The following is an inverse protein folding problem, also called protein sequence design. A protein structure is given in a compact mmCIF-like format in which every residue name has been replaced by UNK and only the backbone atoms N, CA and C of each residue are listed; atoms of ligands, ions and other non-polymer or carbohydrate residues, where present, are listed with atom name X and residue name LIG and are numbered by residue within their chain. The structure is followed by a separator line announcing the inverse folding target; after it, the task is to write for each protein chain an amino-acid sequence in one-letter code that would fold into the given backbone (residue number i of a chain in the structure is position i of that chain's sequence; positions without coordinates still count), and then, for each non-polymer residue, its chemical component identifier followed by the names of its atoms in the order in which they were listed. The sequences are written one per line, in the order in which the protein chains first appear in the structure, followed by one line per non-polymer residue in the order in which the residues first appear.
data_IF_449108036504
#
_entry.id   IF_449108036504
#
_cell.length_a   1.000
_cell.length_b   1.000
_cell.length_c   1.000
_cell.angle_alpha   90.00
_cell.angle_beta   90.00
_cell.angle_gamma   90.00
#
_symmetry.space_group_name_H-M   'P 1'
#
loop_
_entity.id
_entity.type
_entity.pdbx_description
1 polymer ?
#
# COMPACT_ATOMS: atom_id res chain seq x y z
N UNK A 1 -14.38 -1.24 30.99
CA UNK A 1 -13.02 -1.39 30.72
C UNK A 1 -13.05 -2.32 29.63
N UNK A 2 -13.96 -4.00 29.59
CA UNK A 2 -14.29 -4.36 28.34
C UNK A 2 -14.12 -4.48 26.86
N UNK A 3 -15.79 -3.32 27.15
CA UNK A 3 -15.43 -2.35 25.32
C UNK A 3 -14.43 -1.96 24.86
N UNK A 4 -13.82 -1.10 25.87
CA UNK A 4 -12.12 0.06 26.03
C UNK A 4 -11.46 -0.81 24.94
N UNK A 5 -10.90 -2.41 25.58
CA UNK A 5 -9.69 -2.96 25.20
C UNK A 5 -10.78 -3.90 23.58
N UNK A 6 -11.76 -4.14 23.33
CA UNK A 6 -12.53 -4.63 22.46
C UNK A 6 -12.29 -2.98 21.39
N UNK A 7 -12.51 -2.00 21.82
CA UNK A 7 -11.83 -0.97 20.36
C UNK A 7 -10.40 -0.75 20.21
N UNK A 8 -9.55 -1.03 21.28
CA UNK A 8 -8.26 -1.22 21.01
C UNK A 8 -8.09 -1.95 20.06
N UNK A 9 -8.05 -3.45 20.50
CA UNK A 9 -7.95 -4.59 19.39
C UNK A 9 -8.31 -4.72 18.15
N UNK A 10 -9.81 -3.97 17.93
CA UNK A 10 -9.75 -3.53 16.65
C UNK A 10 -9.09 -2.50 15.86
N UNK A 11 -8.51 -1.62 16.69
CA UNK A 11 -7.52 -0.44 15.80
C UNK A 11 -6.50 -1.15 15.80
N UNK A 12 -5.92 -2.17 16.23
CA UNK A 12 -4.42 -3.10 16.08
C UNK A 12 -4.79 -3.69 15.23
N UNK A 13 -5.51 -4.43 15.00
CA UNK A 13 -5.93 -5.44 14.00
C UNK A 13 -6.40 -4.70 12.55
N UNK A 14 -7.15 -3.02 12.28
CA UNK A 14 -7.25 -2.44 11.42
C UNK A 14 -5.51 -2.03 10.64
N UNK A 15 -4.78 -1.30 12.12
CA UNK A 15 -3.43 -0.86 11.63
C UNK A 15 -2.66 -1.93 11.32
N UNK A 16 -2.95 -3.15 11.65
CA UNK A 16 -1.89 -4.65 10.56
C UNK A 16 -2.67 -4.67 9.65
N UNK A 17 -4.26 -4.20 9.27
CA UNK A 17 -4.18 -4.69 7.80
C UNK A 17 -3.70 -3.25 6.88
N UNK A 18 -3.86 -1.95 7.28
CA UNK A 18 -3.67 -1.31 6.52
C UNK A 18 -1.62 -0.81 6.42
N UNK A 19 -1.00 -2.09 7.02
CA UNK A 19 0.69 -2.07 6.75
C UNK A 19 0.62 -3.30 5.29
N UNK A 20 -0.35 -4.63 5.71
CA UNK A 20 -0.40 -5.60 4.67
C UNK A 20 -0.47 -4.44 3.52
N UNK A 21 -1.57 -4.15 3.35
CA UNK A 21 -2.23 -3.09 1.98
C UNK A 21 -0.93 -2.37 1.52
N UNK A 22 -0.01 -2.00 2.54
CA UNK A 22 0.98 -1.10 1.93
C UNK A 22 2.03 -1.87 1.24
N UNK A 23 2.43 -2.94 1.81
CA UNK A 23 3.07 -4.01 1.01
C UNK A 23 2.57 -4.24 -0.21
N UNK A 24 1.43 -4.59 0.01
CA UNK A 24 0.80 -4.63 -1.42
C UNK A 24 0.98 -4.04 -2.66
N UNK A 25 0.62 -2.48 -2.17
CA UNK A 25 0.64 -1.28 -2.94
C UNK A 25 1.95 -1.01 -3.89
N UNK A 26 3.30 -1.47 -2.35
CA UNK A 26 4.59 -1.60 -2.76
C UNK A 26 4.75 -2.47 -3.92
N UNK A 27 4.24 -3.82 -4.35
CA UNK A 27 4.75 -4.47 -4.66
C UNK A 27 3.80 -4.49 -6.16
N UNK A 28 2.52 -4.00 -6.45
CA UNK A 28 1.79 -3.46 -7.30
C UNK A 28 2.57 -2.39 -8.09
N UNK A 29 3.15 -1.23 -7.48
CA UNK A 29 3.94 0.02 -7.85
C UNK A 29 5.34 -0.43 -8.52
N UNK A 30 5.96 -2.16 -7.99
CA UNK A 30 6.97 -2.34 -8.45
C UNK A 30 6.43 -3.20 -9.98
N UNK A 31 5.82 -3.55 -9.89
CA UNK A 31 4.92 -4.55 -11.14
C UNK A 31 5.21 -2.86 -12.25
N UNK A 32 4.42 -2.47 -12.02
CA UNK A 32 3.54 -0.93 -12.84
C UNK A 32 4.87 -0.59 -13.67
N UNK A 33 5.43 -0.22 -12.50
CA UNK A 33 7.20 0.27 -13.06
C UNK A 33 8.17 -0.76 -13.79
N UNK A 34 8.07 -1.73 -14.14
CA UNK A 34 8.73 -2.89 -14.80
C UNK A 34 8.30 -3.33 -16.08
N UNK A 35 6.92 -2.71 -16.76
CA UNK A 35 6.44 -3.06 -17.69
C UNK A 35 6.02 -1.63 -18.26
N UNK A 36 6.06 -1.13 -19.67
CA UNK A 36 6.03 -0.57 -20.59
C UNK A 36 4.25 -0.12 -20.16
N UNK A 37 3.96 -1.19 -20.80
CA UNK A 37 2.16 -1.36 -20.48
C UNK A 37 1.54 -2.47 -19.31
N UNK A 38 1.37 -2.05 -18.01
CA UNK A 38 1.29 -2.75 -17.21
C UNK A 38 -0.58 -3.07 -17.50
N UNK A 39 -0.86 -4.47 -16.62
CA UNK A 39 -1.72 -4.99 -17.42
C UNK A 39 -3.02 -4.24 -16.35
N UNK A 40 -4.24 -4.41 -16.90
CA UNK A 40 -5.43 -3.38 -16.47
C UNK A 40 -5.80 -3.97 -15.18
N UNK A 41 -5.59 -5.25 -14.44
CA UNK A 41 -5.75 -5.76 -13.69
C UNK A 41 -4.83 -5.38 -12.70
N UNK A 42 -3.47 -5.27 -12.27
CA UNK A 42 -2.40 -4.51 -11.39
C UNK A 42 -3.05 -3.20 -11.42
N UNK A 43 -3.37 -2.35 -12.25
CA UNK A 43 -3.95 -0.96 -12.00
C UNK A 43 -5.71 -1.20 -11.17
N UNK A 44 -6.19 -2.28 -11.21
CA UNK A 44 -7.18 -1.96 -10.83
C UNK A 44 -7.54 -2.59 -9.31
N UNK A 45 -6.15 -3.73 -9.06
CA UNK A 45 -6.22 -3.28 -7.49
C UNK A 45 -5.41 -2.90 -6.95
N UNK A 46 -4.35 -1.93 -7.13
CA UNK A 46 -3.74 -0.49 -6.71
C UNK A 46 -4.78 0.80 -6.52
N UNK A 47 -6.01 0.41 -7.15
CA UNK A 47 -7.10 1.49 -6.90
C UNK A 47 -7.81 1.08 -6.10
N UNK A 48 -8.05 -0.50 -5.91
CA UNK A 48 -8.86 -0.69 -4.91
C UNK A 48 -8.37 -1.41 -3.01
N UNK A 49 -6.81 -1.81 -3.35
CA UNK A 49 -6.19 -1.08 -2.30
C UNK A 49 -6.18 0.18 -1.68
N UNK A 50 -5.69 1.16 -2.71
CA UNK A 50 -5.94 2.47 -2.03
C UNK A 50 -6.99 2.69 -1.30
N UNK A 51 -8.23 2.44 -1.97
CA UNK A 51 -9.36 2.56 -1.75
C UNK A 51 -9.83 1.84 -0.08
N UNK A 52 -9.74 0.75 0.00
CA UNK A 52 -9.68 0.41 1.13
C UNK A 52 -8.77 0.95 2.72
N UNK A 53 -7.32 1.04 2.15
CA UNK A 53 -6.48 1.89 2.99
C UNK A 53 -7.09 2.71 3.25
N UNK A 54 -7.66 3.94 2.53
CA UNK A 54 -8.59 5.37 3.02
C UNK A 54 -9.72 5.21 3.53
N UNK A 55 -10.30 4.25 3.69
CA UNK A 55 -11.79 3.75 4.56
C UNK A 55 -11.39 2.89 5.90
N UNK A 56 -10.30 2.22 6.10
CA UNK A 56 -9.61 1.69 7.00
C UNK A 56 -8.89 2.64 7.85
N UNK A 57 -8.55 3.71 7.47
CA UNK A 57 -7.34 4.84 7.83
C UNK A 57 -8.92 5.84 8.54
N UNK A 58 -9.95 6.39 7.57
CA UNK A 58 -10.91 6.75 8.27
C UNK A 58 -11.53 6.09 9.63
N UNK A 59 -11.69 4.93 9.54
CA UNK A 59 -12.43 3.90 10.71
C UNK A 59 -11.63 4.10 12.11
N UNK A 60 -9.82 4.33 11.77
CA UNK A 60 -9.32 3.68 12.73
C UNK A 60 -9.20 5.39 13.59
N UNK A 61 -9.25 6.49 12.38
CA UNK A 61 -9.61 7.95 13.13
C UNK A 61 -10.86 8.29 13.76
N UNK A 62 -11.66 7.42 13.51
CA UNK A 62 -12.86 8.17 14.25
C UNK A 62 -12.89 6.87 15.45
N UNK A 63 -12.27 6.20 15.41
CA UNK A 63 -12.38 4.96 16.63
C UNK A 63 -11.44 5.84 17.93
N UNK A 64 -9.76 6.43 17.65
CA UNK A 64 -9.40 7.46 18.00
C UNK A 64 -9.93 8.50 18.63
N UNK A 65 -10.28 8.93 17.89
CA UNK A 65 -11.05 10.44 18.09
C UNK A 65 -12.21 10.19 19.47
N UNK A 66 -13.18 8.88 19.04
CA UNK A 66 -14.26 8.12 20.46
C UNK A 66 -13.31 8.24 21.52
N UNK A 67 -12.48 7.38 21.73
CA UNK A 67 -11.88 6.79 23.07
C UNK A 67 -10.92 8.23 23.65
N UNK A 68 -10.58 9.49 23.07
CA UNK A 68 -10.07 10.52 23.14
C UNK A 68 -11.21 11.37 23.89
N UNK A 69 -12.38 11.68 23.74
CA UNK A 69 -13.50 12.38 24.08
C UNK A 69 -14.11 11.73 25.16
N UNK A 70 -13.84 10.61 25.78
CA UNK A 70 -13.62 10.03 26.85
C UNK A 70 -13.04 10.24 27.90
N UNK A 71 -12.10 11.27 27.55
CA UNK A 71 -11.05 11.57 28.68
C UNK A 71 -11.34 12.71 29.28
N UNK A 72 -12.24 13.13 28.98
CA UNK A 72 -12.86 14.72 28.88
C UNK A 72 -13.78 14.67 29.83
N UNK A 73 -14.27 13.81 30.33
CA UNK A 73 -15.71 13.45 30.69
C UNK A 73 -15.64 13.34 32.39
N UNK A 74 -14.45 12.77 32.65
CA UNK A 74 -13.66 12.47 34.03
C UNK A 74 -12.92 13.52 34.24
N UNK A 75 -12.57 14.82 34.06
CA UNK A 75 -11.98 15.61 35.17
C UNK A 75 -13.22 16.17 36.16
N UNK A 76 -13.61 15.50 36.42
CA UNK A 76 -14.40 16.16 37.84
C UNK A 76 -14.09 15.75 38.94
N UNK A 77 -13.23 14.49 39.47
CA UNK A 77 -12.81 13.89 40.52
C UNK A 77 -11.46 13.72 40.62
N UNK A 78 -10.85 14.30 41.66
CA UNK A 78 -9.62 14.01 42.52
C UNK A 78 -9.10 12.38 42.61
N UNK A 79 -8.22 12.01 41.53
CA UNK A 79 -7.24 10.92 41.28
C UNK A 79 -7.58 10.34 40.38
N UNK A 80 -6.32 10.71 39.45
CA UNK A 80 -6.05 10.11 37.84
C UNK A 80 -6.28 8.72 37.82
N UNK A 81 -7.37 8.07 37.77
CA UNK A 81 -7.64 7.09 38.13
C UNK A 81 -6.68 5.68 36.90
N UNK A 82 -6.58 4.57 38.13
CA UNK A 82 -5.90 3.41 36.90
C UNK A 82 -6.45 3.34 35.61
N UNK A 83 -7.34 3.31 35.36
CA UNK A 83 -8.13 3.34 34.34
C UNK A 83 -7.74 4.12 32.89
N UNK A 84 -8.45 5.50 33.28
CA UNK A 84 -7.61 6.97 33.04
C UNK A 84 -6.12 6.98 32.29
N UNK A 85 -5.56 5.93 32.95
CA UNK A 85 -3.49 6.23 32.46
C UNK A 85 -3.56 5.07 31.42
N UNK A 86 -4.94 4.11 31.64
CA UNK A 86 -4.54 2.85 30.83
C UNK A 86 -4.61 2.89 29.34
N UNK A 87 -6.28 4.21 29.61
CA UNK A 87 -6.84 4.49 27.99
C UNK A 87 -5.89 5.49 27.85
N UNK A 88 -5.21 6.53 28.21
CA UNK A 88 -4.41 8.02 27.77
C UNK A 88 -3.57 6.83 26.95
N UNK A 89 -2.74 6.06 28.01
CA UNK A 89 -1.64 5.50 27.36
C UNK A 89 -2.11 4.79 26.03
N UNK A 90 -2.66 4.00 26.14
CA UNK A 90 -3.27 2.54 24.74
C UNK A 90 -3.30 3.79 24.03
N UNK A 91 -4.23 4.85 23.88
CA UNK A 91 -4.59 5.76 22.87
C UNK A 91 -3.24 6.62 21.77
N UNK A 92 -2.63 6.73 23.30
CA UNK A 92 -0.89 7.08 22.80
C UNK A 92 -0.44 6.37 21.63
N UNK A 93 -0.35 4.86 22.17
CA UNK A 93 0.40 3.56 21.31
C UNK A 93 -0.53 3.36 19.81
N UNK A 94 -1.49 3.50 20.07
CA UNK A 94 -2.41 3.17 18.57
C UNK A 94 -2.15 4.63 17.72
N UNK A 95 -2.20 5.50 18.09
CA UNK A 95 -1.96 6.87 17.48
C UNK A 95 -0.54 6.93 16.96
N UNK A 96 0.71 6.66 17.62
CA UNK A 96 2.15 6.70 17.10
C UNK A 96 2.15 5.48 16.24
N UNK A 97 1.25 4.24 16.38
CA UNK A 97 1.32 3.27 15.80
C UNK A 97 0.47 3.75 14.14
N UNK A 98 -0.36 4.02 13.98
CA UNK A 98 -1.20 4.47 13.17
C UNK A 98 -0.83 5.78 12.00
N UNK A 99 0.37 6.83 12.80
CA UNK A 99 1.12 7.72 12.12
C UNK A 99 2.34 6.88 11.25
N UNK A 100 3.12 6.02 12.09
CA UNK A 100 3.66 4.93 11.09
C UNK A 100 3.91 4.66 10.46
N UNK A 101 2.09 3.97 10.13
CA UNK A 101 2.13 3.28 8.72
C UNK A 101 1.84 4.06 8.39
N UNK A 102 0.75 4.96 8.19
CA UNK A 102 0.64 5.74 7.27
C UNK A 102 1.92 7.08 6.97
N UNK A 103 2.80 6.96 7.56
CA UNK A 103 4.00 7.93 6.89
C UNK A 103 4.65 6.82 6.38
N UNK A 104 4.59 5.72 6.09
CA UNK A 104 5.02 4.36 5.37
C UNK A 104 4.21 4.44 3.91
N UNK A 105 3.06 4.13 3.78
CA UNK A 105 2.42 4.76 2.91
C UNK A 105 2.64 5.82 2.18
N UNK A 106 2.32 7.62 2.50
CA UNK A 106 3.40 8.25 2.01
C UNK A 106 4.32 8.14 1.20
N UNK A 107 5.28 7.47 2.09
CA UNK A 107 6.46 7.29 1.49
C UNK A 107 6.85 6.68 0.44
N UNK A 108 5.97 5.49 0.07
CA UNK A 108 5.59 4.40 -0.78
C UNK A 108 4.91 5.49 -2.02
N UNK A 109 4.08 5.78 -1.37
CA UNK A 109 3.10 6.54 -2.65
C UNK A 109 4.13 7.70 -3.49
N UNK A 110 4.45 8.82 -2.75
CA UNK A 110 6.11 9.60 -2.62
C UNK A 110 7.13 9.04 -3.73
N UNK A 111 7.87 7.76 -3.59
CA UNK A 111 8.71 6.87 -4.40
C UNK A 111 8.28 6.37 -5.48
N UNK A 112 7.12 6.46 -5.73
CA UNK A 112 6.11 5.46 -6.81
C UNK A 112 6.23 7.13 -7.51
N UNK A 113 6.01 8.22 -7.68
CA UNK A 113 5.61 9.41 -7.81
C UNK A 113 7.41 9.90 -8.41
N UNK A 114 8.08 9.96 -7.91
CA UNK A 114 9.48 9.75 -8.51
C UNK A 114 10.27 9.08 -9.51
N UNK A 115 9.68 8.22 -9.06
CA UNK A 115 10.24 6.83 -10.18
C UNK A 115 9.45 6.97 -11.37
N UNK A 116 8.48 7.43 -11.38
CA UNK A 116 7.41 7.76 -12.71
C UNK A 116 7.70 8.94 -13.31
N UNK A 117 8.07 10.04 -12.46
CA UNK A 117 8.51 11.25 -13.09
C UNK A 117 10.30 10.99 -14.04
N UNK A 118 11.00 10.46 -12.85
CA UNK A 118 12.23 9.84 -13.75
C UNK A 118 11.95 8.45 -15.01
N UNK A 119 10.68 8.30 -14.90
CA UNK A 119 10.44 7.58 -16.47
C UNK A 119 10.42 8.36 -17.88
N UNK A 120 9.57 9.86 -16.98
CA UNK A 120 8.91 10.72 -18.14
C UNK A 120 9.98 11.00 -18.21
N UNK A 121 11.37 11.85 -17.61
CA UNK A 121 11.67 12.53 -18.11
C UNK A 121 12.93 11.52 -19.05
N UNK A 122 13.26 10.12 -18.60
CA UNK A 122 14.22 9.56 -19.76
C UNK A 122 13.28 9.39 -21.23
N UNK A 123 12.32 9.46 -21.33
CA UNK A 123 11.28 9.19 -22.52
C UNK A 123 11.43 10.50 -23.31
N UNK A 124 11.27 12.16 -22.48
CA UNK A 124 11.48 12.85 -23.26
C UNK A 124 12.63 13.26 -23.90
N UNK A 125 13.74 12.44 -23.27
CA UNK A 125 14.93 12.32 -23.67
C UNK A 125 15.18 11.30 -25.09
N UNK A 126 14.64 10.42 -25.06
CA UNK A 126 14.76 9.47 -26.10
C UNK A 126 13.70 10.25 -27.58
N UNK A 127 13.23 11.17 -26.82
CA UNK A 127 12.49 12.13 -28.50
C UNK A 127 13.26 13.15 -28.71
N UNK A 128 14.55 13.35 -27.97
CA UNK A 128 15.38 14.47 -28.10
C UNK A 128 15.09 15.72 -27.35
N UNK A 129 14.23 15.94 -26.48
CA UNK A 129 14.18 16.63 -25.46
C UNK A 129 14.95 17.01 -23.86
N UNK A 130 15.94 17.59 -23.88
CA UNK A 130 16.56 17.44 -22.61
C UNK A 130 15.73 18.73 -21.63
N UNK A 131 14.43 18.09 -20.70
CA UNK A 131 14.08 18.20 -19.51
C UNK A 131 14.94 18.75 -18.25
N UNK A 132 14.91 20.00 -17.84
CA UNK A 132 15.45 20.12 -16.52
C UNK A 132 14.37 19.38 -15.33
N UNK A 133 14.32 20.15 -14.28
CA UNK A 133 13.76 18.73 -12.98
C UNK A 133 12.40 19.71 -13.05
N UNK A 134 13.16 20.98 -12.87
CA UNK A 134 11.85 22.24 -12.93
C UNK A 134 10.65 22.06 -13.85
N UNK A 135 11.35 22.74 -15.26
CA UNK A 135 10.61 22.48 -16.06
C UNK A 135 9.53 21.09 -16.39
N UNK A 136 10.16 19.99 -15.72
CA UNK A 136 9.05 18.73 -16.06
C UNK A 136 8.83 18.98 -15.07
N UNK A 137 8.63 19.56 -13.45
CA UNK A 137 7.19 19.88 -12.91
C UNK A 137 6.10 20.74 -13.39
N UNK A 138 7.09 21.59 -13.72
CA UNK A 138 5.56 22.56 -14.19
C UNK A 138 4.75 22.36 -15.42
N UNK A 139 5.46 21.02 -16.03
CA UNK A 139 4.59 20.63 -17.15
C UNK A 139 3.96 19.35 -16.53
N UNK A 140 3.81 18.97 -15.40
CA UNK A 140 3.49 18.03 -14.47
C UNK A 140 1.98 18.94 -14.37
N UNK A 141 2.34 19.95 -13.02
CA UNK A 141 1.54 20.50 -12.47
C UNK A 141 0.44 21.34 -13.73
N UNK A 142 0.94 21.52 -14.70
CA UNK A 142 -0.21 22.08 -15.80
C UNK A 142 -1.76 21.32 -15.83
N UNK A 143 -0.90 19.49 -15.57
CA UNK A 143 -2.57 18.75 -15.55
C UNK A 143 -2.66 17.95 -17.04
N UNK A 144 -2.14 18.27 -18.22
CA UNK A 144 -3.08 18.23 -19.35
C UNK A 144 -1.46 17.49 -20.33
N UNK A 145 -1.65 16.36 -20.44
CA UNK A 145 -0.95 15.55 -21.55
C UNK A 145 -0.53 15.88 -22.66
N UNK A 146 -1.43 16.99 -23.48
CA UNK A 146 -0.59 17.62 -24.52
C UNK A 146 0.75 18.64 -24.66
N UNK A 147 0.69 18.99 -23.40
CA UNK A 147 1.85 19.62 -22.75
C UNK A 147 2.79 18.98 -23.26
N UNK A 148 2.95 17.39 -23.27
CA UNK A 148 4.43 16.98 -23.72
C UNK A 148 4.18 16.19 -25.39
N UNK A 149 3.43 16.94 -25.64
CA UNK A 149 2.95 16.81 -27.50
C UNK A 149 3.00 17.79 -28.07
N UNK A 150 2.81 18.76 -27.51
CA UNK A 150 3.05 20.65 -28.50
C UNK A 150 4.13 21.07 -29.23
N UNK A 151 5.97 20.29 -28.51
CA UNK A 151 6.92 20.35 -29.31
C UNK A 151 7.49 19.68 -30.63
N UNK A 152 6.83 18.02 -30.30
CA UNK A 152 6.84 17.09 -30.81
C UNK A 152 6.73 17.30 -32.18
N UNK A 153 5.28 18.29 -32.14
CA UNK A 153 4.42 18.27 -33.78
C UNK A 153 5.07 19.25 -34.59
N UNK A 154 6.13 20.28 -33.99
CA UNK A 154 6.47 21.33 -34.42
C UNK A 154 7.65 20.60 -35.32
N UNK A 155 8.28 20.07 -34.84
CA UNK A 155 9.50 19.02 -35.90
C UNK A 155 9.12 18.12 -36.94
N UNK A 156 7.62 17.70 -37.14
CA UNK A 156 7.25 17.43 -37.87
C UNK A 156 6.81 18.28 -39.04
N UNK A 157 6.36 19.46 -38.40
CA UNK A 157 5.81 20.90 -39.89
C UNK A 157 7.57 20.96 -40.40
N UNK A 158 8.74 20.70 -39.49
CA UNK A 158 9.61 21.46 -40.38
C UNK A 158 10.79 20.43 -41.18
N UNK A 159 10.45 19.31 -40.80
CA UNK A 159 10.68 18.33 -41.57
C UNK A 159 9.81 18.10 -42.66
N UNK A 160 8.70 18.66 -43.23
CA UNK A 160 7.79 18.73 -44.45
C UNK A 160 8.45 19.32 -45.64
N UNK A 161 9.63 20.09 -45.44
CA UNK A 161 10.91 20.53 -46.50
C UNK A 161 11.93 19.45 -47.16
N UNK A 162 11.39 18.32 -47.22
CA UNK A 162 12.75 17.43 -48.04
C UNK A 162 13.16 17.91 -49.32
N UNK A 163 12.40 18.79 -49.90
CA UNK A 163 12.90 19.16 -51.43
C UNK A 163 13.25 20.92 -51.88
N UNK A 164 13.43 21.59 -51.23
CA UNK A 164 14.52 22.10 -51.23
C UNK A 164 15.64 21.37 -52.50
N UNK A 165 14.97 21.23 -53.42
CA UNK A 165 15.45 20.54 -54.76
C UNK A 165 16.25 21.99 -55.48
N UNK A 166 17.72 21.53 -54.79
CA UNK A 166 18.74 23.74 -55.13
C UNK A 166 18.12 23.52 -57.12
N UNK A 167 17.93 24.61 -57.05
CA UNK A 167 17.54 24.99 -58.72
C UNK A 167 18.93 25.52 -58.92
N UNK A 168 19.92 24.84 -58.81
CA UNK A 168 21.35 25.16 -59.73
C UNK A 168 21.47 24.98 -61.24
N UNK A 169 20.95 25.74 -61.92
CA UNK A 169 20.85 25.77 -63.39
C UNK A 169 22.30 26.00 -63.55
N UNK A 170 22.45 24.84 -63.49
CA UNK A 170 24.21 24.40 -64.28
C UNK A 170 24.14 24.16 -65.55
N UNK A 171 24.00 25.19 -66.55
CA UNK A 171 24.43 24.95 -67.96
C UNK A 171 25.56 24.24 -68.09
N UNK A 172 25.12 22.60 -68.44
CA UNK A 172 26.12 22.24 -70.13
C UNK A 172 25.42 20.35 -69.73
N UNK A 173 25.26 20.38 -71.43
CA UNK A 173 24.80 18.91 -71.35
C UNK A 173 25.97 17.97 -70.83
N UNK A 174 25.11 17.00 -70.00
CA UNK A 174 25.12 15.51 -70.39
C UNK A 174 24.59 15.29 -68.42
N UNK A 175 23.53 13.85 -69.26
CA UNK A 175 22.74 13.39 -68.15
C UNK A 175 23.69 12.26 -67.50
N UNK A 176 23.48 12.36 -66.09
CA UNK A 176 23.99 11.49 -64.89
C UNK A 176 22.93 11.93 -63.89
N UNK A 177 21.71 10.69 -64.04
CA UNK A 177 20.93 10.47 -63.29
C UNK A 177 21.73 10.23 -61.64
N UNK A 178 21.76 10.67 -60.44
CA UNK A 178 22.18 10.19 -59.58
C UNK A 178 20.88 10.14 -58.71
N UNK A 179 20.99 8.34 -58.11
CA UNK A 179 20.24 8.27 -57.32
C UNK A 179 19.87 9.00 -56.33
N UNK A 180 18.77 9.18 -55.80
CA UNK A 180 18.27 10.25 -54.85
C UNK A 180 18.76 9.14 -53.74
N UNK A 181 19.34 9.02 -53.00
CA UNK A 181 19.42 8.38 -51.43
C UNK A 181 18.73 9.08 -50.93
N UNK A 182 17.38 8.74 -50.91
CA UNK A 182 16.51 8.66 -50.03
C UNK A 182 16.80 7.69 -48.39
N UNK A 183 17.30 8.32 -47.68
CA UNK A 183 17.59 7.43 -46.60
C UNK A 183 16.44 6.85 -45.81
N UNK A 184 16.18 5.72 -45.46
CA UNK A 184 14.99 5.16 -44.58
C UNK A 184 14.93 5.08 -43.17
N UNK A 185 15.00 6.41 -42.56
CA UNK A 185 15.53 6.99 -41.45
C UNK A 185 14.12 7.69 -41.04
N UNK A 186 12.94 7.96 -41.54
CA UNK A 186 12.05 9.02 -41.43
C UNK A 186 10.66 8.19 -40.75
N UNK A 187 10.54 6.72 -41.18
CA UNK A 187 9.34 6.19 -40.80
C UNK A 187 9.64 5.15 -39.43
N UNK A 188 10.96 5.09 -38.91
CA UNK A 188 11.46 4.73 -37.46
C UNK A 188 11.28 5.49 -36.59
N UNK A 189 10.99 7.32 -37.12
CA UNK A 189 11.05 8.04 -36.03
C UNK A 189 9.40 8.56 -35.26
N UNK A 190 8.80 7.88 -36.36
CA UNK A 190 7.07 7.80 -36.05
C UNK A 190 6.40 6.90 -35.27
N UNK A 191 6.93 6.14 -34.83
CA UNK A 191 6.67 4.72 -34.26
C UNK A 191 7.28 4.67 -32.70
N UNK A 192 8.26 5.32 -32.66
CA UNK A 192 9.45 5.42 -31.37
C UNK A 192 8.65 6.40 -30.25
N UNK A 193 8.81 7.38 -31.35
CA UNK A 193 7.81 9.03 -30.87
C UNK A 193 6.21 8.47 -30.28
N UNK A 194 5.57 8.08 -30.59
CA UNK A 194 4.20 7.59 -30.44
C UNK A 194 4.23 6.39 -29.53
N UNK A 195 5.37 5.98 -28.97
CA UNK A 195 5.35 4.58 -28.15
C UNK A 195 5.44 5.46 -26.67
N UNK A 196 7.08 6.23 -26.89
CA UNK A 196 7.17 7.18 -25.35
C UNK A 196 5.60 8.14 -25.35
N UNK A 197 5.38 8.56 -26.09
CA UNK A 197 4.09 9.31 -25.62
C UNK A 197 2.99 9.16 -24.98
N UNK A 198 2.55 7.35 -25.37
CA UNK A 198 1.80 6.38 -25.07
C UNK A 198 1.83 6.40 -23.44
N UNK A 199 3.47 6.17 -23.49
CA UNK A 199 3.70 5.89 -22.30
C UNK A 199 3.91 6.99 -21.35
N UNK A 200 4.21 8.21 -21.61
CA UNK A 200 4.34 9.67 -20.88
C UNK A 200 3.03 9.87 -20.37
N UNK A 201 1.91 9.86 -20.88
CA UNK A 201 0.78 9.86 -20.65
C UNK A 201 -0.14 9.29 -19.94
N UNK A 202 0.02 7.57 -19.83
CA UNK A 202 0.04 6.72 -18.92
C UNK A 202 0.13 6.72 -17.53
N UNK A 203 1.63 7.63 -17.65
CA UNK A 203 2.54 7.51 -16.14
C UNK A 203 1.72 8.57 -15.58
N UNK A 204 1.88 9.83 -16.52
CA UNK A 204 0.92 11.18 -16.10
C UNK A 204 0.01 10.79 -15.59
N UNK A 205 -1.31 10.28 -15.96
CA UNK A 205 -2.61 9.44 -15.45
C UNK A 205 -2.31 8.91 -14.03
N UNK A 206 -1.57 8.21 -13.88
CA UNK A 206 -0.56 7.62 -12.43
C UNK A 206 0.00 8.37 -11.50
N UNK A 207 0.75 9.60 -12.03
CA UNK A 207 1.08 10.55 -10.79
C UNK A 207 -0.26 11.62 -10.67
N UNK A 208 -1.26 11.86 -11.58
CA UNK A 208 -2.52 12.66 -11.06
C UNK A 208 -3.07 11.81 -9.90
N UNK A 209 -3.90 10.66 -10.54
CA UNK A 209 -4.41 9.75 -9.69
C UNK A 209 -3.53 9.51 -7.97
N UNK A 210 -1.91 9.69 -7.77
CA UNK A 210 -1.61 9.37 -6.82
C UNK A 210 -1.28 10.46 -6.50
N UNK A 211 -1.43 11.57 -6.38
CA UNK A 211 -1.20 13.65 -6.08
C UNK A 211 -2.83 13.40 -5.28
N UNK A 212 -3.95 12.84 -5.84
CA UNK A 212 -5.18 12.83 -5.46
C UNK A 212 -5.22 12.18 -4.29
N UNK A 213 -5.00 10.88 -3.90
CA UNK A 213 -4.93 9.93 -2.98
C UNK A 213 -3.75 10.30 -1.92
N UNK A 214 -2.71 11.48 -2.25
CA UNK A 214 -1.61 12.38 -0.94
C UNK A 214 -1.80 12.99 -0.18
N UNK A 215 -3.31 13.96 -1.20
CA UNK A 215 -3.90 15.00 -0.65
C UNK A 215 -4.88 14.81 0.15
N UNK A 216 -5.78 14.04 -0.04
CA UNK A 216 -6.80 13.16 0.94
C UNK A 216 -5.82 12.39 2.24
N UNK A 217 -4.86 12.00 1.93
CA UNK A 217 -4.47 11.22 3.35
C UNK A 217 -3.69 12.62 4.20
N UNK A 218 -3.04 13.67 3.48
CA UNK A 218 -2.67 15.05 4.13
C UNK A 218 -3.87 15.77 4.97
N UNK A 219 -4.94 15.63 4.62
CA UNK A 219 -6.38 15.97 5.75
C UNK A 219 -6.14 15.24 6.39
N UNK A 220 -6.24 14.01 6.60
CA UNK A 220 -6.21 12.89 8.07
C UNK A 220 -5.01 12.93 9.07
N UNK A 221 -3.83 13.51 8.26
CA UNK A 221 -2.60 13.69 8.64
C UNK A 221 -2.58 14.48 9.76
N UNK A 222 -2.88 15.65 9.26
CA UNK A 222 -2.98 16.55 10.12
C UNK A 222 -4.07 16.86 11.66
N UNK A 223 -4.68 16.34 11.07
CA UNK A 223 -5.38 16.26 12.55
C UNK A 223 -4.88 15.03 13.96
N UNK A 224 -3.95 14.43 13.10
CA UNK A 224 -3.56 13.14 13.51
C UNK A 224 -1.94 14.07 14.18
N UNK A 225 -1.14 14.74 13.28
CA UNK A 225 0.15 15.62 13.81
C UNK A 225 -0.04 16.33 15.19
N UNK A 226 -1.94 16.71 15.51
CA UNK A 226 -2.11 17.66 16.28
C UNK A 226 -2.23 16.80 17.73
N UNK A 227 -2.43 15.31 17.81
CA UNK A 227 -2.42 14.10 18.53
C UNK A 227 -1.25 13.97 18.96
N UNK A 228 -0.49 13.90 18.16
CA UNK A 228 0.57 13.05 19.31
C UNK A 228 1.92 14.18 19.27
N UNK A 229 1.80 15.59 18.73
CA UNK A 229 2.56 16.68 19.48
C UNK A 229 2.19 17.24 20.83
N UNK A 230 0.58 16.99 20.92
CA UNK A 230 0.33 17.02 22.27
C UNK A 230 0.58 16.42 23.67
N UNK A 231 0.75 15.33 23.18
CA UNK A 231 2.04 14.15 23.90
C UNK A 231 3.23 14.39 24.67
N UNK A 232 3.56 15.29 24.79
CA UNK A 232 5.40 15.63 24.75
C UNK A 232 5.44 14.68 26.05
N UNK A 233 7.22 14.20 26.11
CA UNK A 233 7.87 13.40 26.38
C UNK A 233 7.97 12.38 27.98
N UNK A 234 6.46 12.08 28.03
CA UNK A 234 6.38 11.34 29.22
C UNK A 234 5.93 9.78 28.68
N UNK A 235 6.12 9.15 27.69
CA UNK A 235 5.05 8.06 27.31
C UNK A 235 6.37 6.49 27.02
N UNK A 236 7.83 6.93 27.34
CA UNK A 236 8.42 6.13 26.58
C UNK A 236 8.72 4.83 27.52
N UNK A 237 8.58 4.91 29.01
CA UNK A 237 8.46 3.63 29.93
C UNK A 237 7.04 2.90 29.86
N UNK A 238 6.39 3.61 29.73
CA UNK A 238 4.84 2.83 30.25
C UNK A 238 4.42 2.11 28.66
N UNK A 239 4.51 2.58 27.74
CA UNK A 239 4.34 1.75 26.26
C UNK A 239 5.13 0.70 25.82
N UNK A 240 6.45 0.98 26.50
CA UNK A 240 6.96 -0.75 26.24
C UNK A 240 5.89 -1.81 27.81
N UNK A 241 5.59 -0.76 28.64
CA UNK A 241 4.88 -2.06 29.90
C UNK A 241 3.59 -2.40 29.45
N UNK A 242 3.03 -1.63 28.57
CA UNK A 242 1.44 -1.84 28.25
C UNK A 242 1.64 -2.57 27.25
N UNK A 243 2.25 -2.46 26.19
CA UNK A 243 2.51 -3.20 24.91
C UNK A 243 2.73 -4.91 25.31
N UNK A 244 4.06 -4.76 26.16
CA UNK A 244 4.26 -6.39 26.74
C UNK A 244 3.15 -6.74 27.28
N UNK A 245 2.25 -6.13 28.39
CA UNK A 245 1.29 -6.62 29.04
C UNK A 245 -0.47 -7.04 27.78
N UNK A 246 -0.40 -6.30 27.02
CA UNK A 246 -1.01 -6.65 25.87
C UNK A 246 -0.77 -7.81 24.93
N UNK A 247 0.52 -8.11 24.62
CA UNK A 247 0.77 -8.94 24.18
C UNK A 247 1.02 -10.39 25.09
N UNK A 248 1.63 -10.45 26.35
CA UNK A 248 1.13 -11.26 27.10
C UNK A 248 0.13 -11.84 27.23
N UNK A 249 -1.52 -11.31 27.26
CA UNK A 249 -2.99 -11.20 27.37
C UNK A 249 -2.97 -11.98 25.96
N UNK A 250 -2.46 -11.77 24.66
CA UNK A 250 -2.71 -12.33 23.42
C UNK A 250 -2.14 -13.68 23.35
N UNK A 251 -1.08 -13.96 23.60
CA UNK A 251 -0.16 -14.97 24.16
C UNK A 251 -0.39 -15.88 24.86
N UNK A 252 -1.47 -15.50 26.38
CA UNK A 252 -2.22 -16.37 27.35
C UNK A 252 -2.97 -16.70 26.39
N UNK A 253 -4.25 -16.15 25.73
CA UNK A 253 -5.34 -16.50 25.34
C UNK A 253 -5.01 -17.28 24.35
N UNK A 254 -4.22 -17.60 23.15
CA UNK A 254 -3.66 -18.48 22.23
C UNK A 254 -3.59 -19.94 23.24
N UNK A 255 -2.46 -19.29 24.36
CA UNK A 255 -2.06 -20.90 24.60
C UNK A 255 -3.36 -21.81 25.24
N UNK A 256 -3.92 -20.87 25.95
CA UNK A 256 -5.35 -21.45 26.71
C UNK A 256 -6.10 -21.68 25.69
N UNK A 257 -6.45 -21.05 24.38
CA UNK A 257 -6.79 -21.93 23.88
C UNK A 257 -6.48 -23.28 22.81
N UNK A 258 -5.21 -23.34 22.41
CA UNK A 258 -4.58 -24.48 22.57
C UNK A 258 -4.59 -25.33 23.48
N UNK A 259 -4.28 -25.39 25.05
CA UNK A 259 -5.11 -26.33 26.21
C UNK A 259 -6.22 -26.91 26.10
N UNK A 260 -7.60 -26.12 25.94
CA UNK A 260 -8.61 -26.40 25.45
C UNK A 260 -9.15 -26.90 25.01
N UNK A 261 -8.22 -27.05 23.56
CA UNK A 261 -8.22 -28.18 22.20
C UNK A 261 -7.64 -29.51 22.97
N UNK A 262 -6.34 -29.17 23.29
CA UNK A 262 -5.61 -30.31 24.05
C UNK A 262 -6.74 -31.13 24.84
N UNK A 263 -7.02 -30.45 25.74
CA UNK A 263 -7.97 -31.35 27.01
C UNK A 263 -9.14 -31.84 26.40
N UNK A 264 -9.88 -31.36 25.60
CA UNK A 264 -11.05 -32.32 25.01
C UNK A 264 -10.64 -33.06 24.32
N UNK A 265 -9.88 -33.25 23.18
CA UNK A 265 -8.83 -34.31 22.70
C UNK A 265 -8.51 -35.72 23.73
N UNK A 266 -7.69 -34.84 24.68
CA UNK A 266 -7.62 -35.99 25.50
C UNK A 266 -8.53 -36.78 26.62
N UNK A 267 -9.38 -36.26 26.89
CA UNK A 267 -10.94 -36.55 27.48
C UNK A 267 -11.64 -37.31 26.18
N UNK A 268 -11.59 -37.31 25.07
CA UNK A 268 -12.27 -38.28 24.38
C UNK A 268 -11.25 -39.29 23.88
N UNK A 269 -10.06 -39.71 24.26
CA UNK A 269 -8.66 -40.79 24.38
C UNK A 269 -8.91 -41.45 25.61
N UNK A 270 -9.15 -40.80 26.79
CA UNK A 270 -9.98 -41.34 27.99
C UNK A 270 -11.18 -42.25 28.16
N UNK A 271 -12.30 -41.69 27.38
CA UNK A 271 -13.14 -42.38 27.20
C UNK A 271 -12.96 -43.74 26.50
N UNK A 272 -12.27 -43.41 25.58
CA UNK A 272 -12.22 -45.19 24.74
C UNK A 272 -11.06 -45.83 25.23
N UNK A 273 -10.21 -45.33 26.07
CA UNK A 273 -9.61 -46.65 26.80
C UNK A 273 -10.37 -47.05 28.04
N UNK A 274 -11.12 -46.63 28.40
CA UNK A 274 -11.99 -46.91 29.65
C UNK A 274 -13.34 -47.85 29.25
N UNK A 275 -14.06 -47.60 27.95
CA UNK A 275 -14.81 -48.86 26.91
C UNK A 275 -14.07 -49.81 26.34
N UNK A 276 -12.63 -49.81 26.23
CA UNK A 276 -11.76 -50.88 25.85
C UNK A 276 -11.57 -51.42 27.37
N UNK A 277 -11.02 -50.92 28.59
CA UNK A 277 -10.99 -51.67 29.50
C UNK A 277 -12.17 -52.58 29.77
N UNK A 278 -13.26 -51.86 30.17
CA UNK A 278 -14.62 -52.46 30.34
C UNK A 278 -14.75 -53.64 29.58
N UNK A 279 -14.80 -53.38 28.03
CA UNK A 279 -15.04 -54.56 27.48
C UNK A 279 -13.96 -55.81 28.03
N UNK A 280 -12.34 -55.97 27.96
CA UNK A 280 -12.08 -56.87 28.07
C UNK A 280 -12.55 -57.18 29.11
N UNK A 281 -12.90 -56.81 30.29
CA UNK A 281 -13.15 -57.77 31.82
C UNK A 281 -14.85 -58.13 31.54
N UNK A 282 -15.63 -57.76 30.45
CA UNK A 282 -16.94 -58.39 30.60
C UNK A 282 -16.19 -60.01 29.55
N UNK A 283 -15.66 -59.93 28.65
CA UNK A 283 -14.91 -60.96 27.94
C UNK A 283 -13.83 -62.38 29.23
N UNK A 284 -13.75 -61.36 29.97
CA UNK A 284 -12.78 -62.36 30.84
C UNK A 284 -13.90 -62.78 31.87
N UNK A 285 -14.90 -62.49 32.33
CA UNK A 285 -16.19 -62.99 32.71
C UNK A 285 -16.90 -63.80 32.58
N UNK A 286 -17.29 -63.29 31.02
CA UNK A 286 -18.34 -64.41 30.19
C UNK A 286 -16.98 -65.95 29.71
N UNK A 287 -15.94 -66.02 29.69
CA UNK A 287 -14.79 -67.04 29.81
C UNK A 287 -14.78 -68.01 31.06
N UNK A 288 -14.81 -67.19 31.77
CA UNK A 288 -14.91 -67.52 33.52
C UNK A 288 -16.20 -68.29 33.24
N UNK A 289 -17.29 -67.38 33.43
CA UNK A 289 -18.52 -67.96 33.51
C UNK A 289 -19.07 -69.65 33.05
N UNK A 290 -18.36 -69.85 31.98
CA UNK A 290 -18.72 -70.37 30.93
C UNK A 290 -17.98 -72.16 30.89
N UNK A 291 -16.73 -71.47 31.77
CA UNK A 291 -15.60 -72.73 32.14
C UNK A 291 -15.82 -72.98 33.63
N UNK A 292 -16.80 -72.51 34.44
CA UNK A 292 -17.77 -72.88 35.89
C UNK A 292 -18.87 -73.87 35.38
N UNK A 293 -19.39 -73.21 34.29
CA UNK A 293 -20.78 -73.60 34.29
C UNK A 293 -21.09 -75.21 33.55
N UNK A 294 -20.04 -76.11 33.80
CA UNK A 294 -20.07 -77.36 32.96
C UNK A 294 -19.91 -78.31 34.02
#
# INVERSE_FOLDING_TARGET
MDDFFHQVEEIRTSIAKIAQYVEEVKKNHSIILSAPNPEGKTKEDLEDLNKEIKKTASKIRAKLKSIEQSFDQDESGDRTSVDLRIRRTQHSVLSRKFVEVMTEYNEAQTLFRERSKGRIQRQLEITGRTTTDEELEEMLESGSPSVFTADVSAWGAAAAFPCLCFLFRAALSSSVFLPCLCFPKIISDSQITRQALNEIESRHKDIMKLETSIRELHEMFTDMAMFVETQGEMINNIEKNVMNAADYVEHAKEETKKAIKYHSKARRKKWIIVAVSVAVVAIIALIIGLSVGK
#
